data_IF_189274725461
#
_entry.id   IF_189274725461
#
_cell.length_a   1.000
_cell.length_b   1.000
_cell.length_c   1.000
_cell.angle_alpha   90.00
_cell.angle_beta   90.00
_cell.angle_gamma   90.00
#
_symmetry.space_group_name_H-M   'P 1'
#
loop_
_entity.id
_entity.type
_entity.pdbx_description
1 polymer ?
#
# COMPACT_ATOMS: atom_id res chain seq x y z
N UNK A 1 13.10 14.24 -13.67
CA UNK A 1 13.30 14.47 -12.20
C UNK A 1 14.88 15.46 -12.25
N UNK A 2 14.58 16.50 -11.43
CA UNK A 2 15.87 17.21 -11.14
C UNK A 2 16.78 16.48 -10.18
N UNK A 3 17.87 16.82 -10.06
CA UNK A 3 19.03 16.52 -9.19
C UNK A 3 18.65 16.74 -7.96
N UNK A 4 17.92 18.01 -7.62
CA UNK A 4 17.98 18.32 -6.67
C UNK A 4 16.58 17.27 -5.72
N UNK A 5 15.72 17.24 -6.62
CA UNK A 5 14.64 16.14 -6.07
C UNK A 5 14.90 14.57 -5.87
N UNK A 6 15.65 14.07 -7.12
CA UNK A 6 16.63 13.16 -6.78
C UNK A 6 17.47 12.91 -5.39
N UNK A 7 18.05 13.80 -5.27
CA UNK A 7 18.90 13.87 -4.06
C UNK A 7 17.88 13.75 -2.46
N UNK A 8 16.90 14.86 -2.73
CA UNK A 8 15.93 14.41 -1.85
C UNK A 8 15.07 13.05 -1.73
N UNK A 9 14.85 12.53 -2.95
CA UNK A 9 14.11 11.13 -3.00
C UNK A 9 15.42 9.86 -2.35
N UNK A 10 16.64 9.82 -2.42
CA UNK A 10 17.55 8.86 -2.28
C UNK A 10 17.62 9.43 -0.70
N UNK A 11 17.66 10.81 -0.27
CA UNK A 11 17.83 11.11 1.35
C UNK A 11 16.52 10.44 2.33
N UNK A 12 15.47 10.62 1.37
CA UNK A 12 14.53 9.88 2.64
C UNK A 12 14.12 8.58 2.25
N UNK A 13 14.90 7.64 1.07
CA UNK A 13 14.54 6.37 1.17
C UNK A 13 16.13 5.90 2.24
N UNK A 14 16.89 6.02 2.37
CA UNK A 14 18.20 5.69 2.80
C UNK A 14 18.02 6.10 4.36
N UNK A 15 17.39 7.57 4.42
CA UNK A 15 16.75 7.40 5.99
C UNK A 15 15.67 6.23 6.78
N UNK A 16 14.76 6.26 5.82
CA UNK A 16 13.38 5.24 6.22
C UNK A 16 14.25 3.72 6.28
N UNK A 17 14.84 3.52 5.10
CA UNK A 17 15.87 2.04 5.63
C UNK A 17 16.30 1.68 6.50
N UNK A 18 17.32 2.64 7.44
CA UNK A 18 18.60 2.69 8.27
C UNK A 18 17.57 3.15 9.77
N UNK A 19 16.08 3.86 9.98
CA UNK A 19 15.42 3.91 10.69
C UNK A 19 14.59 2.68 10.86
N UNK A 20 14.13 1.76 9.82
CA UNK A 20 13.48 0.34 9.97
C UNK A 20 14.62 -0.61 10.54
N UNK A 21 15.81 -0.40 10.02
CA UNK A 21 16.81 -1.30 10.37
C UNK A 21 16.73 -1.56 12.03
N UNK A 22 17.80 0.17 12.63
CA UNK A 22 17.66 0.10 13.81
C UNK A 22 16.23 -0.06 14.60
N UNK A 23 15.16 0.58 14.33
CA UNK A 23 13.50 0.03 15.18
C UNK A 23 13.43 -1.22 14.93
N UNK A 24 13.62 -1.81 14.00
CA UNK A 24 13.31 -3.51 13.97
C UNK A 24 14.53 -4.30 14.74
N UNK A 25 15.94 -4.15 14.41
CA UNK A 25 16.82 -4.98 15.64
C UNK A 25 16.47 -4.55 17.01
N UNK A 26 16.14 -3.56 17.15
CA UNK A 26 15.84 -3.26 18.74
C UNK A 26 14.99 -3.90 19.22
N UNK A 27 13.63 -3.52 18.67
CA UNK A 27 12.49 -4.00 19.31
C UNK A 27 12.99 -5.85 19.69
N UNK A 28 13.40 -6.15 18.66
CA UNK A 28 13.77 -7.70 18.71
C UNK A 28 14.48 -8.31 19.91
N UNK A 29 15.60 -7.36 19.92
CA UNK A 29 16.26 -7.44 20.61
C UNK A 29 16.12 -7.23 22.07
N UNK A 30 15.09 -6.41 22.42
CA UNK A 30 14.61 -6.39 24.12
C UNK A 30 13.45 -7.31 24.24
N UNK A 31 13.30 -7.44 23.14
CA UNK A 31 11.88 -9.00 23.43
C UNK A 31 12.59 -10.31 23.65
N UNK A 32 14.02 -10.26 23.56
CA UNK A 32 15.06 -11.16 23.95
C UNK A 32 14.38 -12.43 25.14
N UNK A 33 14.20 -11.69 26.28
CA UNK A 33 14.23 -12.10 27.65
C UNK A 33 12.10 -11.95 27.94
N UNK A 34 11.84 -11.20 27.07
CA UNK A 34 10.53 -11.76 27.38
C UNK A 34 9.36 -12.66 26.44
N UNK A 35 8.74 -13.22 27.41
CA UNK A 35 7.89 -14.38 26.92
C UNK A 35 6.77 -13.80 26.52
N UNK A 36 6.65 -12.89 25.90
CA UNK A 36 5.42 -12.49 25.29
C UNK A 36 5.90 -12.06 23.98
N UNK A 37 7.46 -12.00 23.86
CA UNK A 37 8.23 -11.07 22.26
C UNK A 37 7.70 -12.32 21.37
N UNK A 38 7.70 -11.93 20.62
CA UNK A 38 7.14 -12.07 18.55
C UNK A 38 7.68 -13.49 18.60
N UNK A 39 8.89 -13.74 18.52
CA UNK A 39 10.06 -14.80 18.71
C UNK A 39 9.06 -15.94 19.76
N UNK A 40 9.98 -15.81 20.87
CA UNK A 40 9.31 -16.41 21.90
C UNK A 40 8.29 -17.24 22.33
N UNK A 41 6.86 -15.89 21.69
CA UNK A 41 5.47 -16.60 21.74
C UNK A 41 5.21 -17.98 20.78
N UNK A 42 6.36 -18.12 19.84
CA UNK A 42 5.98 -19.29 18.72
C UNK A 42 6.29 -20.78 19.40
N UNK A 43 6.59 -20.65 20.89
CA UNK A 43 6.71 -21.94 21.89
C UNK A 43 5.47 -22.54 22.23
N UNK A 44 4.63 -21.65 22.32
CA UNK A 44 3.35 -21.96 22.28
C UNK A 44 2.32 -23.07 20.95
N UNK A 45 2.83 -22.49 19.88
CA UNK A 45 2.28 -23.44 18.55
C UNK A 45 3.47 -24.78 18.61
N UNK A 46 2.43 -25.48 19.10
CA UNK A 46 2.94 -26.89 19.34
C UNK A 46 3.63 -27.66 17.81
N UNK A 47 3.02 -26.90 17.13
CA UNK A 47 3.16 -28.19 15.67
C UNK A 47 4.55 -27.41 15.01
N UNK A 48 4.79 -25.65 15.40
CA UNK A 48 6.09 -25.14 15.10
C UNK A 48 6.86 -25.45 16.11
N UNK A 49 6.72 -25.38 17.40
CA UNK A 49 7.73 -26.04 18.38
C UNK A 49 8.26 -27.47 18.03
N UNK A 50 7.40 -27.81 17.66
CA UNK A 50 8.37 -29.62 17.56
C UNK A 50 9.01 -29.50 16.47
N UNK A 51 9.19 -28.47 15.66
CA UNK A 51 10.34 -28.78 14.15
C UNK A 51 11.49 -27.76 14.69
N UNK A 52 11.62 -27.52 16.03
CA UNK A 52 12.61 -26.97 16.38
C UNK A 52 12.63 -25.03 16.78
N UNK A 53 14.00 -25.04 17.34
CA UNK A 53 14.01 -23.65 17.80
C UNK A 53 14.40 -22.80 16.17
N UNK A 54 15.12 -23.27 15.35
CA UNK A 54 15.71 -22.39 14.30
C UNK A 54 14.19 -22.40 13.27
N UNK A 55 13.40 -22.91 13.30
CA UNK A 55 11.86 -23.07 12.44
C UNK A 55 10.78 -22.17 13.27
N UNK A 56 10.92 -21.80 14.42
CA UNK A 56 10.24 -21.05 15.65
C UNK A 56 10.78 -19.89 15.00
N UNK A 57 11.86 -19.07 15.32
CA UNK A 57 12.72 -18.29 14.83
C UNK A 57 12.58 -18.08 13.69
N UNK A 58 12.92 -18.44 12.41
CA UNK A 58 12.43 -18.39 11.28
C UNK A 58 11.11 -17.95 10.55
N UNK A 59 10.26 -17.92 11.35
CA UNK A 59 8.98 -18.10 10.73
C UNK A 59 8.57 -17.21 11.47
N UNK A 60 8.92 -16.79 13.14
CA UNK A 60 7.98 -15.94 13.50
C UNK A 60 8.42 -14.09 12.88
N UNK A 61 10.36 -14.60 12.59
CA UNK A 61 11.31 -13.36 12.13
C UNK A 61 10.61 -13.15 10.53
N UNK A 62 10.64 -13.97 10.19
CA UNK A 62 10.33 -13.72 8.35
C UNK A 62 8.60 -12.59 8.59
N UNK A 63 7.62 -13.41 9.04
CA UNK A 63 6.26 -12.98 9.01
C UNK A 63 6.34 -11.46 10.02
N UNK A 64 7.55 -11.23 10.93
CA UNK A 64 7.52 -10.00 11.64
C UNK A 64 8.20 -8.86 10.54
N UNK A 65 9.17 -9.46 9.52
CA UNK A 65 10.17 -8.35 8.73
C UNK A 65 8.67 -8.05 8.00
N UNK A 66 7.75 -9.18 6.94
CA UNK A 66 7.22 -9.21 6.14
C UNK A 66 6.29 -8.10 6.07
N UNK A 67 5.75 -7.91 7.53
CA UNK A 67 5.10 -6.95 8.03
C UNK A 67 5.59 -5.62 8.17
N UNK A 68 6.56 -5.78 8.96
CA UNK A 68 7.30 -4.16 9.44
C UNK A 68 7.43 -3.59 8.21
N UNK A 69 8.28 -4.11 7.08
CA UNK A 69 8.86 -4.02 5.92
C UNK A 69 7.70 -3.14 4.96
N UNK A 70 6.44 -4.11 4.72
CA UNK A 70 5.12 -3.05 4.43
C UNK A 70 5.28 -1.87 4.63
N UNK A 71 4.66 -1.63 6.25
CA UNK A 71 4.69 -0.43 7.01
C UNK A 71 5.79 0.77 6.72
N UNK A 72 6.81 -0.03 6.81
CA UNK A 72 8.04 1.09 5.99
C UNK A 72 7.78 1.49 4.78
N UNK A 73 7.72 0.48 3.83
CA UNK A 73 7.31 0.95 2.00
C UNK A 73 6.18 1.77 2.08
N UNK A 74 5.30 2.09 2.98
CA UNK A 74 4.41 3.16 2.64
C UNK A 74 4.26 4.47 3.16
N UNK A 75 5.01 4.97 4.50
CA UNK A 75 5.49 5.44 5.02
C UNK A 75 6.44 6.27 4.25
N UNK A 76 7.47 5.32 3.57
CA UNK A 76 8.68 6.01 2.58
C UNK A 76 8.45 6.56 0.97
N UNK A 77 6.84 6.10 0.55
CA UNK A 77 5.95 6.20 -0.08
C UNK A 77 5.45 7.68 -0.07
N UNK A 78 4.59 7.46 0.91
CA UNK A 78 4.27 9.01 1.58
C UNK A 78 5.30 10.34 1.40
N UNK A 79 6.29 9.78 2.04
CA UNK A 79 7.54 10.66 2.47
C UNK A 79 7.96 11.62 1.14
N UNK A 80 8.09 10.39 0.37
CA UNK A 80 8.44 10.71 -1.12
C UNK A 80 7.48 11.78 -2.26
N UNK A 81 5.78 11.33 -2.01
CA UNK A 81 5.32 11.38 -2.25
C UNK A 81 5.30 13.03 -1.73
N UNK A 82 5.30 13.57 -0.74
CA UNK A 82 5.09 15.02 -0.19
C UNK A 82 6.05 15.79 -0.56
N UNK A 83 6.98 15.27 -1.39
CA UNK A 83 7.99 16.26 -2.18
C UNK A 83 7.07 17.43 -3.14
N UNK A 84 5.95 16.47 -3.77
CA UNK A 84 5.16 16.97 -5.19
C UNK A 84 3.73 16.87 -4.81
N UNK A 85 3.22 16.61 -3.98
CA UNK A 85 1.58 16.10 -3.68
C UNK A 85 1.64 17.22 -2.13
N UNK A 86 0.32 17.40 -2.43
CA UNK A 86 -0.53 17.34 -1.11
C UNK A 86 -1.02 15.91 -0.47
N UNK A 87 -0.07 15.72 0.76
CA UNK A 87 -0.74 14.12 1.04
C UNK A 87 -1.87 14.75 2.25
N UNK A 88 -3.04 13.92 2.15
CA UNK A 88 -4.14 13.68 2.89
C UNK A 88 -4.48 12.03 3.00
N UNK A 89 -4.56 12.09 4.81
CA UNK A 89 -5.27 10.46 4.64
C UNK A 89 -6.86 10.13 5.45
N UNK A 90 -7.64 10.92 4.57
CA UNK A 90 -9.31 10.85 5.05
C UNK A 90 -9.79 11.97 3.61
N UNK A 91 -10.54 11.49 3.26
CA UNK A 91 -11.40 12.11 2.64
C UNK A 91 -13.05 11.89 3.30
N UNK A 92 -13.51 13.31 3.40
CA UNK A 92 -14.83 14.00 3.92
C UNK A 92 -15.63 14.52 3.25
N UNK A 93 -17.09 14.39 3.56
CA UNK A 93 -17.79 15.42 2.47
C UNK A 93 -19.19 14.13 2.29
N UNK A 94 -19.99 14.82 1.33
CA UNK A 94 -21.19 14.36 1.32
C UNK A 94 -21.68 12.97 0.14
N UNK A 95 -22.15 11.86 0.99
CA UNK A 95 -22.03 11.23 0.03
C UNK A 95 -24.00 10.80 -0.14
N UNK A 96 -24.38 10.80 -1.45
CA UNK A 96 -25.98 10.31 -1.66
C UNK A 96 -26.11 8.99 -1.71
N UNK A 97 -27.64 8.75 -1.27
CA UNK A 97 -27.93 6.89 -1.12
C UNK A 97 -28.03 6.82 -2.55
N UNK A 98 -28.42 7.68 -3.74
CA UNK A 98 -28.21 6.82 -5.08
C UNK A 98 -26.85 6.63 -5.50
N UNK A 99 -26.18 7.11 -4.93
CA UNK A 99 -24.12 6.93 -5.18
C UNK A 99 -24.62 5.64 -4.64
N UNK A 100 -24.44 5.45 -3.26
CA UNK A 100 -24.27 4.43 -2.43
C UNK A 100 -25.14 2.91 -2.96
N UNK A 101 -26.28 3.32 -3.68
CA UNK A 101 -27.00 2.28 -4.26
C UNK A 101 -26.55 1.73 -5.55
N UNK A 102 -25.90 2.73 -6.20
CA UNK A 102 -25.36 2.00 -7.61
C UNK A 102 -24.26 1.20 -7.57
N UNK A 103 -23.36 2.30 -6.45
CA UNK A 103 -22.00 1.03 -5.69
C UNK A 103 -22.65 0.08 -5.54
N UNK A 104 -23.71 -0.40 -4.95
CA UNK A 104 -23.64 -1.63 -4.03
C UNK A 104 -24.26 -2.42 -5.44
N UNK A 105 -24.78 -2.19 -6.50
CA UNK A 105 -25.12 -2.94 -8.04
C UNK A 105 -24.22 -3.34 -8.27
N UNK A 106 -23.11 -2.43 -8.82
CA UNK A 106 -22.19 -2.34 -9.85
C UNK A 106 -21.06 -3.29 -9.27
N UNK A 107 -20.92 -3.11 -7.72
CA UNK A 107 -19.94 -3.92 -7.28
C UNK A 107 -20.55 -5.33 -7.42
N UNK A 108 -21.57 -5.30 -7.65
CA UNK A 108 -22.60 -7.58 -7.50
C UNK A 108 -22.37 -7.58 -8.36
N UNK A 109 -22.22 -7.12 -9.89
CA UNK A 109 -22.19 -6.95 -11.08
C UNK A 109 -20.57 -8.01 -11.62
N UNK A 110 -19.94 -7.07 -10.79
CA UNK A 110 -18.36 -7.51 -10.87
C UNK A 110 -18.09 -8.77 -10.10
N UNK A 111 -18.97 -9.16 -8.70
CA UNK A 111 -18.89 -10.40 -8.20
C UNK A 111 -19.57 -10.92 -8.78
N UNK A 112 -20.62 -10.84 -9.60
CA UNK A 112 -21.13 -12.12 -10.25
C UNK A 112 -20.46 -12.47 -11.44
N UNK A 113 -19.22 -11.94 -12.25
CA UNK A 113 -19.16 -11.61 -13.34
C UNK A 113 -19.71 -11.18 -14.70
N UNK A 114 -21.07 -10.76 -14.11
CA UNK A 114 -21.86 -9.73 -15.36
C UNK A 114 -21.23 -8.80 -16.16
N UNK A 115 -20.00 -8.46 -15.03
CA UNK A 115 -19.40 -7.05 -16.10
C UNK A 115 -18.20 -7.06 -15.82
N UNK A 116 -17.29 -6.66 -16.93
CA UNK A 116 -16.33 -6.58 -16.77
C UNK A 116 -15.49 -5.34 -15.87
N UNK A 117 -15.14 -4.73 -14.81
CA UNK A 117 -14.62 -3.27 -14.49
C UNK A 117 -13.71 -2.45 -15.65
N UNK A 118 -14.55 -1.04 -15.41
CA UNK A 118 -14.04 -0.44 -16.30
C UNK A 118 -14.42 0.97 -15.70
N UNK A 119 -13.50 2.40 -15.92
CA UNK A 119 -13.80 3.31 -15.39
C UNK A 119 -14.93 3.90 -15.97
N UNK A 120 -15.70 3.53 -17.38
CA UNK A 120 -16.53 4.42 -18.14
C UNK A 120 -17.98 4.01 -16.72
N UNK A 121 -17.90 2.49 -16.26
CA UNK A 121 -18.73 2.13 -15.14
C UNK A 121 -19.50 3.33 -14.39
N UNK A 122 -18.29 3.85 -14.08
CA UNK A 122 -18.79 5.09 -12.46
C UNK A 122 -19.08 6.61 -13.20
N UNK A 123 -18.25 6.33 -14.11
CA UNK A 123 -18.42 7.71 -14.69
C UNK A 123 -20.42 8.09 -14.92
N UNK A 124 -20.27 9.51 -14.19
CA UNK A 124 -21.84 10.16 -14.48
C UNK A 124 -22.60 9.82 -13.12
N UNK A 125 -21.67 9.12 -11.69
CA UNK A 125 -21.83 8.68 -10.78
C UNK A 125 -22.10 10.20 -10.00
N UNK A 126 -21.54 10.75 -10.25
CA UNK A 126 -21.71 12.32 -9.64
C UNK A 126 -23.29 13.09 -10.07
N UNK A 127 -23.99 12.65 -10.84
CA UNK A 127 -25.19 13.15 -11.61
C UNK A 127 -26.25 12.45 -10.15
N UNK A 128 -26.23 11.68 -9.85
CA UNK A 128 -26.63 10.83 -8.81
C UNK A 128 -26.83 11.16 -7.39
N UNK A 129 -28.18 12.15 -6.95
CA UNK A 129 -28.20 12.43 -6.18
C UNK A 129 -29.02 11.73 -4.60
N UNK A 130 -30.30 12.54 -3.72
CA UNK A 130 -30.73 11.82 -3.31
C UNK A 130 -30.45 12.67 -1.82
N UNK A 131 -31.10 12.04 -0.42
CA UNK A 131 -30.67 12.19 0.75
C UNK A 131 -28.96 12.29 0.62
N UNK A 132 -28.65 12.99 1.51
CA UNK A 132 -27.17 13.08 1.14
C UNK A 132 -26.68 12.76 2.70
N UNK A 133 -25.60 12.14 3.34
CA UNK A 133 -24.98 11.91 4.84
C UNK A 133 -23.87 12.81 4.45
N UNK A 134 -23.19 12.53 5.87
CA UNK A 134 -21.42 13.49 5.89
C UNK A 134 -21.38 12.00 6.29
N UNK A 135 -20.26 12.11 5.39
CA UNK A 135 -19.41 10.65 5.65
C UNK A 135 -17.46 11.37 5.65
N UNK A 136 -17.06 10.05 6.38
CA UNK A 136 -15.49 10.55 6.49
C UNK A 136 -15.48 8.90 6.09
N UNK A 137 -13.92 8.90 5.49
CA UNK A 137 -13.35 7.61 5.38
C UNK A 137 -11.97 8.16 5.44
N UNK A 138 -10.91 6.78 5.79
CA UNK A 138 -9.73 7.06 6.00
C UNK A 138 -9.31 5.99 4.79
N UNK A 139 -8.22 6.79 4.41
CA UNK A 139 -7.67 6.67 2.96
C UNK A 139 -6.20 6.45 3.20
N UNK A 140 -5.40 4.94 2.06
CA UNK A 140 -3.70 4.97 2.69
C UNK A 140 -3.39 5.87 1.84
N UNK A 141 -3.30 6.20 0.73
CA UNK A 141 -3.09 7.52 0.03
C UNK A 141 -4.14 8.63 -0.84
N UNK A 142 -4.24 9.56 -0.39
CA UNK A 142 -5.11 10.57 -1.40
C UNK A 142 -4.30 12.01 -1.59
N UNK A 143 -3.62 11.72 -2.70
CA UNK A 143 -2.84 12.78 -3.32
C UNK A 143 -3.30 13.73 -4.19
N UNK A 144 -2.80 15.09 -3.99
CA UNK A 144 -2.94 16.14 -4.52
C UNK A 144 -2.06 17.10 -5.36
N UNK A 145 -2.45 16.54 -6.94
CA UNK A 145 -1.09 16.84 -7.62
C UNK A 145 -0.97 18.94 -7.66
N UNK A 146 0.13 19.52 -7.11
CA UNK A 146 0.19 21.00 -6.98
C UNK A 146 0.21 21.40 -7.97
N UNK A 147 0.42 20.67 -9.49
CA UNK A 147 0.47 21.32 -10.48
C UNK A 147 -0.48 21.45 -11.00
N UNK A 148 -0.86 20.35 -11.45
CA UNK A 148 -2.55 19.86 -12.45
C UNK A 148 -3.84 19.96 -11.59
N UNK A 149 -3.90 20.13 -10.52
CA UNK A 149 -5.18 19.63 -8.98
C UNK A 149 -5.69 18.49 -9.68
N UNK A 150 -4.86 17.68 -10.11
CA UNK A 150 -5.66 15.92 -9.93
C UNK A 150 -5.37 15.58 -8.88
N UNK A 151 -6.51 14.82 -8.06
CA UNK A 151 -6.73 13.73 -7.06
C UNK A 151 -6.29 12.53 -7.44
N UNK A 152 -5.63 11.69 -6.65
CA UNK A 152 -5.84 10.45 -6.89
C UNK A 152 -6.44 9.30 -5.43
N UNK A 153 -6.62 8.76 -5.08
CA UNK A 153 -7.40 7.94 -4.35
C UNK A 153 -6.42 6.78 -4.64
N UNK A 154 -5.79 6.07 -3.76
CA UNK A 154 -4.75 4.99 -4.12
C UNK A 154 -5.05 4.28 -3.04
N UNK A 155 -5.31 3.13 -2.89
CA UNK A 155 -5.16 1.75 -2.42
C UNK A 155 -3.73 0.66 -3.10
N UNK A 156 -2.76 1.19 -1.70
CA UNK A 156 -1.58 0.62 -1.76
C UNK A 156 -1.22 -0.56 -1.18
N UNK A 157 -1.02 -2.02 -1.70
CA UNK A 157 -0.51 -3.29 -1.01
C UNK A 157 0.63 -3.87 -1.73
N UNK A 158 1.10 -3.91 -0.34
CA UNK A 158 2.93 -4.42 -0.91
C UNK A 158 3.34 -4.66 -1.75
N UNK A 159 2.36 -6.36 -1.88
CA UNK A 159 2.63 -7.22 -2.28
C UNK A 159 1.30 -7.63 -3.53
N UNK A 160 0.61 -6.98 -3.23
CA UNK A 160 -0.81 -6.87 -4.11
C UNK A 160 -1.95 -8.32 -3.67
N UNK A 161 -1.57 -8.72 -2.61
CA UNK A 161 -2.64 -9.82 -2.02
C UNK A 161 -3.31 -9.50 -1.35
N UNK A 162 -4.75 -9.70 -2.18
CA UNK A 162 -6.00 -9.50 -1.29
C UNK A 162 -7.16 -10.97 -1.61
N UNK A 163 -7.65 -10.99 -0.73
CA UNK A 163 -9.14 -11.97 -0.94
C UNK A 163 -10.21 -11.53 -1.83
N UNK A 164 -10.93 -12.05 -2.25
CA UNK A 164 -12.33 -11.12 -2.68
C UNK A 164 -12.96 -10.51 -2.06
N UNK A 165 -13.37 -10.65 -0.68
CA UNK A 165 -13.68 -9.85 0.19
C UNK A 165 -13.19 -8.76 0.55
N UNK A 166 -11.69 -8.41 0.83
CA UNK A 166 -10.99 -7.33 0.99
C UNK A 166 -10.93 -6.54 -0.56
N UNK A 167 -10.52 -6.94 -2.01
CA UNK A 167 -11.02 -6.51 -2.85
C UNK A 167 -11.89 -5.68 -3.27
N UNK A 168 -13.00 -6.03 -2.76
CA UNK A 168 -14.79 -5.78 -2.80
C UNK A 168 -14.53 -4.74 -1.87
N UNK A 169 -14.51 -4.80 -0.51
CA UNK A 169 -14.46 -3.87 0.34
C UNK A 169 -13.53 -2.20 0.01
N UNK A 170 -12.32 -2.54 -0.48
CA UNK A 170 -11.25 -1.68 -0.97
C UNK A 170 -11.66 -0.52 -2.48
N UNK A 171 -12.32 -1.36 -3.14
CA UNK A 171 -13.11 -1.08 -4.22
C UNK A 171 -14.22 -0.30 -4.06
N UNK A 172 -15.19 -0.64 -3.03
CA UNK A 172 -16.53 0.08 -2.59
C UNK A 172 -16.28 1.39 -1.64
N UNK A 173 -14.98 1.35 -1.19
CA UNK A 173 -14.07 2.51 -0.52
C UNK A 173 -13.61 3.49 -1.01
N UNK A 174 -13.17 3.18 -2.00
CA UNK A 174 -12.50 4.19 -3.38
C UNK A 174 -13.55 4.41 -4.04
N UNK A 175 -14.58 4.01 -4.71
CA UNK A 175 -16.05 4.50 -5.13
C UNK A 175 -16.71 5.56 -4.38
N UNK A 176 -16.63 5.05 -3.22
CA UNK A 176 -17.49 6.66 -2.37
C UNK A 176 -16.69 7.69 -2.23
N UNK A 177 -14.95 7.47 -1.50
CA UNK A 177 -14.36 8.43 -1.42
C UNK A 177 -14.32 9.30 -2.90
N UNK A 178 -14.61 8.58 -4.07
CA UNK A 178 -14.36 9.52 -5.43
C UNK A 178 -16.18 10.05 -5.92
N UNK A 179 -16.96 9.47 -5.19
CA UNK A 179 -18.42 10.31 -4.99
C UNK A 179 -18.30 11.40 -4.22
N UNK A 180 -17.26 11.22 -2.84
CA UNK A 180 -17.61 12.50 -1.81
C UNK A 180 -16.69 13.47 -2.74
N UNK A 181 -15.71 13.35 -3.58
CA UNK A 181 -14.99 14.43 -4.15
C UNK A 181 -14.93 14.76 -5.58
N UNK A 182 -16.05 14.09 -6.30
CA UNK A 182 -16.41 14.58 -7.17
C UNK A 182 -17.97 15.58 -7.29
N UNK A 183 -18.69 15.05 -5.74
CA UNK A 183 -20.06 16.04 -5.45
C UNK A 183 -18.66 17.42 -5.15
N UNK A 184 -18.07 17.40 -4.33
CA UNK A 184 -17.50 18.79 -4.19
C UNK A 184 -16.87 19.42 -5.03
N UNK A 185 -16.08 19.06 -6.12
CA UNK A 185 -15.11 19.98 -7.22
C UNK A 185 -16.44 19.76 -8.09
N UNK A 186 -17.00 18.95 -8.26
CA UNK A 186 -18.04 19.63 -9.61
C UNK A 186 -17.20 19.13 -10.82
N UNK A 187 -16.25 18.09 -10.69
CA UNK A 187 -15.74 17.27 -11.74
C UNK A 187 -15.22 15.79 -11.34
N UNK A 188 -15.70 15.42 -12.76
CA UNK A 188 -14.62 13.40 -12.30
C UNK A 188 -13.71 13.34 -13.05
N UNK A 189 -13.49 14.08 -14.17
CA UNK A 189 -12.07 14.13 -14.66
C UNK A 189 -11.05 14.56 -13.68
N UNK A 190 -10.77 15.54 -12.44
CA UNK A 190 -10.24 15.50 -11.74
C UNK A 190 -9.79 14.63 -10.85
N UNK A 191 -10.40 13.26 -10.54
CA UNK A 191 -10.31 12.10 -9.23
C UNK A 191 -10.04 10.97 -10.49
N UNK A 192 -8.77 10.40 -9.91
CA UNK A 192 -8.10 8.93 -10.18
C UNK A 192 -8.66 7.54 -9.28
N UNK A 193 -8.88 6.86 -9.49
CA UNK A 193 -9.37 5.76 -8.32
C UNK A 193 -7.68 5.18 -8.80
N UNK A 194 -6.82 4.33 -7.44
CA UNK A 194 -5.73 3.44 -8.12
C UNK A 194 -5.50 2.34 -7.36
N UNK A 195 -5.50 1.20 -7.54
CA UNK A 195 -5.05 -0.23 -7.03
C UNK A 195 -3.37 -0.01 -7.31
N UNK A 196 -2.62 0.14 -6.21
CA UNK A 196 -1.43 0.15 -6.50
C UNK A 196 -0.38 -0.79 -5.46
N UNK A 197 1.01 -1.46 -6.04
CA UNK A 197 1.49 -2.37 -5.42
C UNK A 197 2.99 -1.92 -5.60
N UNK A 198 3.80 -1.59 -4.20
CA UNK A 198 5.16 -1.34 -4.21
C UNK A 198 6.00 -2.46 -5.17
N UNK A 199 6.22 -3.36 -5.76
CA UNK A 199 6.16 -4.61 -6.35
C UNK A 199 5.76 -5.62 -7.51
N UNK A 200 5.91 -6.15 -8.35
CA UNK A 200 5.62 -6.92 -8.99
C UNK A 200 5.65 -8.08 -8.76
N UNK A 201 4.53 -9.11 -8.00
CA UNK A 201 4.74 -10.23 -7.26
C UNK A 201 4.86 -11.17 -8.91
N UNK A 202 4.34 -11.16 -9.69
CA UNK A 202 4.94 -11.62 -11.20
C UNK A 202 6.27 -11.51 -12.06
N UNK A 203 7.16 -10.69 -11.56
CA UNK A 203 8.21 -9.96 -11.78
C UNK A 203 7.86 -8.38 -12.51
N UNK A 204 9.03 -7.93 -12.71
CA UNK A 204 9.26 -6.37 -13.39
C UNK A 204 8.92 -6.48 -14.78
N UNK A 205 7.98 -5.74 -15.62
CA UNK A 205 7.46 -5.43 -16.64
C UNK A 205 6.46 -7.02 -17.21
N UNK A 206 6.28 -7.61 -16.00
CA UNK A 206 4.96 -9.00 -16.58
C UNK A 206 3.69 -8.10 -16.25
N UNK A 207 2.70 -9.13 -17.03
CA UNK A 207 1.47 -8.15 -17.02
C UNK A 207 0.95 -8.67 -15.24
N UNK A 208 0.12 -8.17 -14.82
CA UNK A 208 -0.93 -8.16 -13.48
C UNK A 208 -1.72 -9.52 -13.43
N UNK A 209 -1.60 -10.16 -12.94
CA UNK A 209 -2.54 -11.48 -13.34
C UNK A 209 -3.39 -12.00 -11.78
N UNK A 210 -3.28 -10.81 -11.12
CA UNK A 210 -3.89 -11.33 -9.73
C UNK A 210 -5.74 -11.64 -10.16
N UNK A 211 -6.43 -12.32 -10.34
CA UNK A 211 -7.76 -12.46 -11.13
C UNK A 211 -8.75 -12.55 -9.77
N UNK A 212 -8.16 -11.60 -8.78
CA UNK A 212 -8.79 -11.10 -7.33
C UNK A 212 -9.25 -9.46 -6.94
N UNK A 213 -7.99 -8.92 -7.85
CA UNK A 213 -8.13 -7.39 -7.99
C UNK A 213 -8.83 -6.92 -9.27
N UNK A 214 -8.37 -7.73 -10.57
CA UNK A 214 -9.08 -7.78 -11.92
C UNK A 214 -10.20 -7.75 -11.85
N UNK A 215 -11.13 -8.72 -10.46
CA UNK A 215 -12.46 -8.88 -10.87
C UNK A 215 -12.89 -7.65 -10.24
N UNK A 216 -12.26 -6.59 -9.66
CA UNK A 216 -13.23 -5.21 -9.44
C UNK A 216 -12.55 -3.71 -9.34
N UNK A 217 -11.13 -4.16 -10.29
CA UNK A 217 -10.23 -2.98 -10.87
C UNK A 217 -10.08 -3.50 -12.46
N UNK A 218 -10.40 -2.04 -12.79
CA UNK A 218 -9.86 -2.25 -14.40
C UNK A 218 -8.54 -2.09 -14.60
N UNK A 219 -7.97 -2.83 -15.88
CA UNK A 219 -6.50 -2.28 -15.97
C UNK A 219 -5.75 -1.24 -16.30
N UNK A 220 -6.64 -0.18 -16.21
CA UNK A 220 -6.69 1.54 -16.19
C UNK A 220 -6.08 1.58 -14.71
N UNK A 221 -6.67 1.20 -14.01
CA UNK A 221 -6.98 1.44 -12.36
C UNK A 221 -5.49 1.11 -11.63
N UNK A 222 -4.69 -0.09 -12.26
CA UNK A 222 -3.52 -0.61 -11.98
C UNK A 222 -2.03 0.19 -12.16
N UNK A 223 -2.01 0.53 -11.23
CA UNK A 223 -0.89 1.48 -10.60
C UNK A 223 0.29 0.40 -10.04
N UNK A 224 0.94 -0.42 -11.11
CA UNK A 224 1.80 -1.74 -10.59
C UNK A 224 3.29 -1.73 -10.21
N UNK A 225 4.33 -1.63 -9.65
CA UNK A 225 5.71 -1.46 -9.30
C UNK A 225 5.69 -0.15 -9.74
N UNK A 226 6.74 -0.42 -11.01
CA UNK A 226 7.36 0.78 -11.47
C UNK A 226 6.00 2.03 -11.59
N UNK A 227 5.31 1.82 -12.52
CA UNK A 227 3.67 2.77 -12.57
C UNK A 227 3.45 3.61 -11.41
N UNK A 228 3.53 2.99 -9.85
CA UNK A 228 3.56 3.76 -8.50
C UNK A 228 4.53 4.39 -8.25
N UNK A 229 5.96 4.04 -7.96
CA UNK A 229 6.91 4.61 -7.77
C UNK A 229 7.34 5.60 -8.47
N UNK A 230 6.85 5.67 -10.37
CA UNK A 230 7.13 6.69 -11.31
C UNK A 230 5.87 8.08 -10.89
N UNK A 231 4.86 7.28 -10.55
CA UNK A 231 3.61 8.28 -10.05
C UNK A 231 4.04 9.02 -8.35
N UNK A 232 4.51 8.48 -7.54
CA UNK A 232 4.75 8.71 -6.32
C UNK A 232 6.54 9.93 -6.37
N UNK A 233 6.79 9.46 -7.38
CA UNK A 233 8.62 10.88 -7.56
C UNK A 233 7.40 11.73 -8.50
N UNK A 234 6.92 11.51 -9.40
CA UNK A 234 6.27 12.36 -10.42
C UNK A 234 7.79 12.11 -11.68
N UNK A 235 7.67 11.35 -12.12
CA UNK A 235 9.14 11.42 -12.74
C UNK A 235 9.42 9.82 -13.37
N UNK A 236 9.47 9.58 -14.65
CA UNK A 236 9.85 8.37 -15.34
C UNK A 236 11.23 7.69 -15.04
N UNK A 237 11.99 8.07 -14.09
CA UNK A 237 12.99 7.79 -13.35
C UNK A 237 12.57 7.43 -11.71
N UNK A 238 11.49 7.55 -11.33
CA UNK A 238 11.30 7.56 -10.09
C UNK A 238 11.56 6.13 -9.39
N UNK A 239 11.23 4.63 -10.14
CA UNK A 239 11.55 3.70 -9.93
C UNK A 239 12.61 3.27 -9.92
N UNK A 240 13.43 3.76 -11.11
CA UNK A 240 15.24 3.26 -11.03
C UNK A 240 15.87 3.80 -9.98
N UNK A 241 15.41 5.13 -9.35
CA UNK A 241 16.23 5.93 -8.27
C UNK A 241 15.85 5.19 -6.91
N UNK A 242 14.24 4.88 -6.59
CA UNK A 242 13.98 3.78 -5.85
C UNK A 242 14.69 2.59 -5.23
N UNK A 243 14.44 1.61 -6.46
CA UNK A 243 15.21 0.40 -6.70
C UNK A 243 16.95 0.69 -6.05
N UNK A 244 17.40 1.49 -6.74
CA UNK A 244 18.99 1.85 -6.69
C UNK A 244 19.22 1.77 -5.05
N UNK A 245 18.88 3.37 -4.46
CA UNK A 245 19.10 3.49 -3.43
C UNK A 245 18.84 2.49 -2.20
N UNK A 246 17.75 1.97 -1.87
CA UNK A 246 17.21 0.82 -1.41
C UNK A 246 18.06 -0.43 -1.64
N UNK A 247 18.66 -0.83 -2.45
CA UNK A 247 19.57 -1.86 -2.73
C UNK A 247 20.80 -1.65 -2.12
N UNK A 248 21.39 -0.36 -2.67
CA UNK A 248 22.33 0.11 -1.67
C UNK A 248 22.51 0.20 -0.48
N UNK A 249 21.26 0.52 -0.13
CA UNK A 249 20.83 0.72 1.52
C UNK A 249 20.76 -0.20 2.48
N UNK A 250 20.18 -1.71 1.81
CA UNK A 250 20.16 -2.80 2.11
C UNK A 250 20.79 -3.75 3.05
N UNK A 251 21.96 -3.21 2.98
CA UNK A 251 22.83 -3.47 3.57
C UNK A 251 22.56 -3.15 5.71
N UNK A 252 21.84 -2.10 5.61
CA UNK A 252 21.68 -1.76 7.13
C UNK A 252 20.56 -2.68 7.64
N UNK A 253 19.59 -3.43 6.82
CA UNK A 253 18.68 -4.22 7.11
C UNK A 253 19.75 -5.72 7.21
N UNK A 254 20.24 -5.83 6.03
CA UNK A 254 21.08 -7.18 6.70
C UNK A 254 21.76 -7.33 8.24
N UNK A 255 22.36 -6.31 8.39
CA UNK A 255 23.09 -6.33 9.43
C UNK A 255 22.14 -6.36 10.65
N UNK A 256 21.29 -5.63 10.96
CA UNK A 256 20.12 -5.74 11.82
C UNK A 256 19.38 -7.85 11.95
N UNK A 257 19.31 -8.19 10.63
CA UNK A 257 19.04 -9.44 10.71
C UNK A 257 19.67 -10.34 11.44
N UNK A 258 21.27 -9.85 11.11
CA UNK A 258 22.41 -11.36 11.47
C UNK A 258 22.41 -10.51 13.07
N UNK A 259 22.20 -9.23 13.61
CA UNK A 259 22.34 -8.94 15.01
C UNK A 259 21.02 -10.04 16.20
N UNK A 260 20.13 -9.63 14.87
CA UNK A 260 18.92 -10.50 16.08
C UNK A 260 18.96 -12.23 16.24
N UNK A 261 19.65 -12.49 14.59
CA UNK A 261 19.77 -13.80 14.37
C UNK A 261 21.34 -14.22 15.59
N UNK A 262 22.26 -13.09 16.04
CA UNK A 262 23.20 -14.07 16.99
C UNK A 262 22.44 -14.06 18.28
N UNK A 263 21.72 -12.98 18.30
CA UNK A 263 21.29 -12.96 19.36
C UNK A 263 20.17 -14.10 19.93
N UNK A 264 19.62 -14.44 19.38
CA UNK A 264 18.36 -16.08 19.31
C UNK A 264 19.12 -17.39 19.17
N UNK A 265 20.22 -17.17 18.34
CA UNK A 265 20.60 -18.35 17.39
C UNK A 265 22.11 -18.90 18.42
N UNK A 266 22.97 -17.98 18.39
CA UNK A 266 23.95 -18.20 19.42
C UNK A 266 23.99 -19.22 19.77
N UNK A 267 24.78 -20.18 19.86
CA UNK A 267 24.85 -21.41 20.54
C UNK A 267 25.63 -21.28 21.75
N UNK A 268 25.73 -20.96 23.53
CA UNK A 268 26.30 -20.80 24.11
C UNK A 268 27.92 -21.89 23.96
#
# INVERSE_FOLDING_TARGET
MTSTLERSVRQIIRASVQSFADGFALRHIDEKDDPDGVINMKIHNIFIAALGKEIQYYSALARSLDSSLGNMLEKMAINIAMLQYEVSQHVEGVLYKEQTDYIAELLEDYKNHAAIPKIADYKGISTKKGTGIHKRHESDYYLIDRETGMHYLIELKIGGDLDNKKARSEKEALLEQYCILTNELGSEEQVKILFATAYNRYGEGEPWRQGRVLQFFSEEELCISKSFWNLVCKSDRGFDVVMDEYIKDAHFINDALEHIKSTYLSTD
#
